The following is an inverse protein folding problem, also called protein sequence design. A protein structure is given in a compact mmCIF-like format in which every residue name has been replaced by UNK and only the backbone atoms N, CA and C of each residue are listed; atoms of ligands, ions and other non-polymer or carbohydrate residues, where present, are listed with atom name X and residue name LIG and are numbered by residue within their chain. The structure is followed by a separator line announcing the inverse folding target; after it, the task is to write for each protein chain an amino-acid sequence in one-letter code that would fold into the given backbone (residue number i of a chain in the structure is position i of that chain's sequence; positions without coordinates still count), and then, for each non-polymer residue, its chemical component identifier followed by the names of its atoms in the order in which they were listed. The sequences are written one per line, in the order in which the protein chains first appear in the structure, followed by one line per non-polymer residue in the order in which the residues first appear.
data_IF_392850443929
#
_entry.id   IF_392850443929
#
_cell.length_a   1.000
_cell.length_b   1.000
_cell.length_c   1.000
_cell.angle_alpha   90.00
_cell.angle_beta   90.00
_cell.angle_gamma   90.00
#
_symmetry.space_group_name_H-M   'P 1'
#
loop_
_entity.id
_entity.type
_entity.pdbx_description
1 polymer ?
#
# COMPACT_ATOMS: atom_id res chain seq x y z
N UNK A 1 -68.38 23.55 -46.35
CA UNK A 1 -67.75 21.83 -46.01
C UNK A 1 -66.39 22.18 -45.05
N UNK A 2 -66.79 21.83 -43.89
CA UNK A 2 -65.45 21.79 -42.86
C UNK A 2 -65.40 20.56 -42.52
N UNK A 3 -64.01 20.00 -43.14
CA UNK A 3 -63.69 18.61 -42.99
C UNK A 3 -63.41 18.71 -41.24
N UNK A 4 -63.71 17.44 -40.74
CA UNK A 4 -63.10 17.52 -38.95
C UNK A 4 -61.95 17.21 -38.73
N UNK A 5 -60.80 17.71 -38.15
CA UNK A 5 -59.60 17.71 -38.24
C UNK A 5 -59.76 15.92 -37.07
N UNK A 6 -59.32 14.94 -37.60
CA UNK A 6 -59.21 14.05 -36.92
C UNK A 6 -58.35 13.87 -35.71
N UNK A 7 -58.34 14.08 -34.65
CA UNK A 7 -57.15 14.23 -33.71
C UNK A 7 -56.59 12.08 -33.62
N UNK A 8 -55.26 11.96 -33.77
CA UNK A 8 -54.57 10.84 -33.83
C UNK A 8 -54.40 11.02 -32.25
N UNK A 9 -54.88 9.74 -31.52
CA UNK A 9 -54.65 9.33 -30.05
C UNK A 9 -53.30 8.86 -30.30
N UNK A 10 -52.92 9.70 -29.78
CA UNK A 10 -51.09 8.53 -29.33
C UNK A 10 -51.70 7.59 -28.06
N UNK A 11 -51.47 6.45 -28.05
CA UNK A 11 -51.39 5.57 -28.06
C UNK A 11 -50.00 5.33 -26.83
N UNK A 12 -50.44 5.72 -25.40
CA UNK A 12 -49.51 5.78 -24.30
C UNK A 12 -49.29 4.58 -24.14
N UNK A 13 -48.04 4.27 -24.03
CA UNK A 13 -47.36 3.02 -23.83
C UNK A 13 -47.77 2.31 -22.27
N UNK A 14 -47.86 1.19 -22.48
CA UNK A 14 -48.77 0.51 -21.37
C UNK A 14 -47.57 0.17 -20.38
N UNK A 15 -47.79 0.76 -18.74
CA UNK A 15 -46.50 0.51 -17.80
C UNK A 15 -45.95 -0.81 -17.79
N UNK A 16 -46.38 -1.82 -18.27
CA UNK A 16 -45.59 -3.08 -18.10
C UNK A 16 -44.36 -3.16 -19.62
N UNK A 17 -44.64 -2.15 -20.16
CA UNK A 17 -43.12 -1.95 -21.36
C UNK A 17 -42.01 -1.35 -20.88
N UNK A 18 -42.23 -0.49 -19.93
CA UNK A 18 -41.70 0.37 -19.27
C UNK A 18 -41.00 0.04 -17.99
N UNK A 19 -41.49 -1.06 -17.30
CA UNK A 19 -40.77 -1.42 -16.05
C UNK A 19 -39.71 -2.55 -16.73
N UNK A 20 -40.18 -3.32 -17.94
CA UNK A 20 -39.27 -4.07 -18.62
C UNK A 20 -38.13 -3.48 -19.44
N UNK A 21 -38.16 -2.38 -19.61
CA UNK A 21 -37.39 -1.50 -20.28
C UNK A 21 -35.58 -1.06 -19.12
N UNK A 22 -36.78 -0.54 -18.04
CA UNK A 22 -35.87 -0.10 -17.12
C UNK A 22 -35.21 -0.88 -16.32
N UNK A 23 -35.65 -2.96 -16.18
CA UNK A 23 -34.97 -3.91 -16.09
C UNK A 23 -33.38 -3.80 -16.67
N UNK A 24 -33.34 -3.89 -18.05
CA UNK A 24 -32.71 -4.27 -18.95
C UNK A 24 -31.51 -2.91 -18.60
N UNK A 25 -31.98 -2.20 -18.80
CA UNK A 25 -31.06 -0.73 -18.41
C UNK A 25 -30.22 -0.51 -17.20
N UNK A 26 -31.07 -1.27 -16.16
CA UNK A 26 -30.37 -1.34 -14.86
C UNK A 26 -29.29 -2.75 -14.75
N UNK A 27 -29.73 -3.97 -15.77
CA UNK A 27 -28.76 -4.88 -15.88
C UNK A 27 -27.82 -4.23 -16.58
N UNK A 28 -27.83 -3.71 -17.31
CA UNK A 28 -26.41 -3.60 -17.88
C UNK A 28 -25.21 -2.13 -17.29
N UNK A 29 -25.87 -1.59 -16.02
CA UNK A 29 -25.46 -0.26 -15.66
C UNK A 29 -24.50 -1.21 -14.23
N UNK A 30 -25.05 -2.19 -13.81
CA UNK A 30 -24.88 -2.48 -12.41
C UNK A 30 -23.45 -3.27 -12.56
N UNK A 31 -23.04 -3.76 -13.58
CA UNK A 31 -21.45 -4.68 -13.58
C UNK A 31 -20.56 -3.29 -13.80
N UNK A 32 -21.05 -2.21 -14.48
CA UNK A 32 -19.95 -1.43 -14.43
C UNK A 32 -19.74 -0.66 -13.39
N UNK A 33 -20.75 -0.60 -12.44
CA UNK A 33 -20.69 0.20 -11.52
C UNK A 33 -20.01 -0.31 -10.61
N UNK A 34 -20.54 -1.76 -9.88
CA UNK A 34 -19.84 -2.78 -9.51
C UNK A 34 -18.12 -2.76 -9.43
N UNK A 35 -17.88 -3.01 -10.63
CA UNK A 35 -16.25 -2.93 -11.19
C UNK A 35 -16.01 -1.09 -10.90
N UNK A 36 -16.72 -0.62 -10.70
CA UNK A 36 -15.52 1.14 -10.45
C UNK A 36 -16.09 0.67 -9.11
N UNK A 37 -16.58 0.28 -8.14
CA UNK A 37 -16.82 0.16 -6.72
C UNK A 37 -15.83 -0.93 -6.15
N UNK A 38 -15.68 -2.01 -6.52
CA UNK A 38 -14.29 -2.69 -6.33
C UNK A 38 -13.33 -2.03 -6.70
N UNK A 39 -12.76 -1.08 -7.75
CA UNK A 39 -11.72 -0.84 -8.21
C UNK A 39 -11.03 0.16 -7.04
N UNK A 40 -11.90 1.14 -6.73
CA UNK A 40 -12.01 2.09 -5.69
C UNK A 40 -11.43 1.26 -3.99
N UNK A 41 -12.17 0.41 -4.15
CA UNK A 41 -11.96 -0.35 -2.72
C UNK A 41 -10.60 -1.22 -2.51
N UNK A 42 -9.89 -1.70 -3.96
CA UNK A 42 -8.61 -2.12 -4.35
C UNK A 42 -7.29 -1.19 -4.30
N UNK A 43 -7.66 -0.08 -5.30
CA UNK A 43 -7.13 0.96 -5.08
C UNK A 43 -6.65 1.75 -3.83
N UNK A 44 -7.75 1.87 -2.92
CA UNK A 44 -7.68 2.33 -1.92
C UNK A 44 -7.12 1.63 -0.40
N UNK A 45 -7.26 0.26 -0.57
CA UNK A 45 -6.23 -0.24 0.35
C UNK A 45 -4.61 -0.26 -0.02
N UNK A 46 -4.00 -0.33 -1.40
CA UNK A 46 -2.94 -0.48 -2.14
C UNK A 46 -2.48 0.79 -1.62
N UNK A 47 -3.15 2.42 -1.75
CA UNK A 47 -2.38 3.44 -1.47
C UNK A 47 -2.53 3.45 0.02
N UNK A 48 -3.33 3.12 0.76
CA UNK A 48 -3.34 2.73 2.47
C UNK A 48 -1.46 2.18 2.31
N UNK A 49 -1.42 1.42 1.95
CA UNK A 49 -0.33 0.12 2.18
C UNK A 49 0.65 1.20 1.67
N UNK A 50 0.79 1.69 0.60
CA UNK A 50 1.81 2.72 -0.15
C UNK A 50 2.34 3.60 1.03
N UNK A 51 1.35 4.33 1.82
CA UNK A 51 1.38 5.48 2.75
C UNK A 51 2.07 4.80 4.31
N UNK A 52 1.31 3.88 4.31
CA UNK A 52 2.18 2.80 6.14
C UNK A 52 3.27 2.79 5.66
N UNK A 53 3.67 2.28 4.21
CA UNK A 53 5.30 1.81 4.10
C UNK A 53 6.52 3.43 4.46
N UNK A 54 5.62 4.45 3.38
CA UNK A 54 6.66 5.59 3.74
C UNK A 54 6.31 6.13 4.92
N UNK A 55 5.20 6.08 5.76
CA UNK A 55 5.05 6.44 7.43
C UNK A 55 6.00 5.80 8.18
N UNK A 56 6.48 4.16 8.28
CA UNK A 56 6.79 3.35 9.13
C UNK A 56 7.97 3.78 8.67
N UNK A 57 9.16 3.90 7.34
CA UNK A 57 10.32 4.28 6.90
C UNK A 57 10.48 5.47 7.73
N UNK A 58 10.13 6.36 7.91
CA UNK A 58 10.47 7.78 8.66
C UNK A 58 10.44 7.88 9.74
N UNK A 59 9.41 6.89 10.52
CA UNK A 59 9.13 6.67 11.90
C UNK A 59 10.68 5.47 12.62
N UNK A 60 10.61 4.35 11.93
CA UNK A 60 11.66 3.55 12.04
C UNK A 60 13.32 4.47 11.88
N UNK A 61 13.64 4.85 10.54
CA UNK A 61 14.97 5.64 10.52
C UNK A 61 14.76 6.54 11.63
N UNK A 62 14.24 7.21 12.20
CA UNK A 62 14.29 8.39 13.19
C UNK A 62 14.92 7.67 14.58
N UNK A 63 14.25 6.64 15.21
CA UNK A 63 13.86 5.30 15.59
C UNK A 63 15.85 4.88 15.87
N UNK A 64 16.11 4.57 14.23
CA UNK A 64 17.38 3.78 14.39
C UNK A 64 18.71 5.22 14.60
N UNK A 65 18.27 6.66 14.10
CA UNK A 65 19.57 7.32 14.24
C UNK A 65 19.65 7.95 15.44
N UNK A 66 19.02 7.37 16.74
CA UNK A 66 18.55 7.96 17.93
C UNK A 66 19.36 6.72 19.03
N UNK A 67 19.25 5.62 18.38
CA UNK A 67 19.23 4.18 19.00
C UNK A 67 18.21 4.13 20.08
N UNK A 68 17.02 4.20 20.07
CA UNK A 68 16.00 3.83 20.72
C UNK A 68 15.35 2.55 20.59
N UNK A 69 15.60 1.54 20.96
CA UNK A 69 15.22 0.49 20.61
C UNK A 69 14.09 -0.13 21.79
N UNK A 70 13.57 0.81 22.75
CA UNK A 70 12.90 0.47 23.70
C UNK A 70 11.56 0.62 23.32
N UNK A 71 10.88 0.68 22.40
CA UNK A 71 9.35 0.42 21.83
C UNK A 71 9.40 -0.55 20.63
N UNK A 72 7.70 -0.98 20.76
CA UNK A 72 7.39 -1.97 19.96
C UNK A 72 7.74 -3.05 20.35
N UNK A 73 8.17 -3.61 21.55
CA UNK A 73 8.74 -5.04 22.05
C UNK A 73 9.81 -5.65 20.85
N UNK A 74 10.80 -5.05 20.40
CA UNK A 74 12.07 -4.94 19.17
C UNK A 74 12.98 -5.39 20.74
N UNK A 75 12.92 -6.23 21.65
CA UNK A 75 14.26 -6.46 22.80
C UNK A 75 15.27 -7.30 22.45
N UNK A 76 15.04 -8.17 21.64
CA UNK A 76 16.01 -9.65 21.27
C UNK A 76 16.59 -9.38 20.22
N UNK A 77 17.59 -9.94 20.12
CA UNK A 77 18.55 -10.31 18.65
C UNK A 77 19.63 -8.66 18.84
N UNK A 78 20.54 -9.09 17.50
CA UNK A 78 21.65 -7.65 17.51
C UNK A 78 21.15 -6.19 17.33
N UNK A 79 21.47 -4.91 17.57
CA UNK A 79 20.75 -3.71 17.14
C UNK A 79 20.44 -3.86 15.91
N UNK A 80 21.04 -4.41 15.09
CA UNK A 80 20.64 -4.52 12.94
C UNK A 80 19.02 -5.06 13.21
N UNK A 81 18.84 -6.21 14.16
CA UNK A 81 17.66 -7.09 14.01
C UNK A 81 16.47 -6.09 14.35
N UNK A 82 17.04 -5.73 15.65
CA UNK A 82 16.12 -4.68 16.56
C UNK A 82 15.47 -3.27 15.82
N UNK A 83 16.31 -2.87 14.87
CA UNK A 83 16.14 -1.74 13.50
C UNK A 83 15.20 -1.80 13.03
N UNK A 84 15.60 -3.42 12.43
CA UNK A 84 14.99 -3.80 11.32
C UNK A 84 13.19 -4.25 12.19
N UNK A 85 12.93 -4.76 12.99
CA UNK A 85 11.87 -4.77 14.09
C UNK A 85 11.56 -3.74 14.04
N UNK A 86 11.49 -2.71 14.45
CA UNK A 86 10.65 -1.32 14.88
C UNK A 86 10.60 -0.66 13.67
N UNK A 87 11.37 -1.16 12.35
CA UNK A 87 10.82 -0.58 11.13
C UNK A 87 10.05 -1.09 11.08
N UNK A 88 9.81 -2.78 10.77
CA UNK A 88 8.37 -3.27 10.72
C UNK A 88 6.94 -2.87 11.69
N UNK A 89 7.20 -2.76 12.62
CA UNK A 89 6.36 -2.00 13.58
C UNK A 89 5.62 -1.37 12.90
N UNK A 90 6.45 0.02 12.90
CA UNK A 90 6.10 1.77 12.45
C UNK A 90 5.29 1.57 10.95
N UNK A 91 5.80 0.51 10.21
CA UNK A 91 4.94 0.13 9.27
C UNK A 91 3.54 -0.27 9.29
N UNK A 92 3.55 -1.24 10.70
CA UNK A 92 2.30 -1.51 11.43
C UNK A 92 1.65 -2.25 9.72
N UNK A 93 1.67 -3.03 8.97
CA UNK A 93 1.41 -4.12 8.04
C UNK A 93 1.92 -5.87 8.39
N UNK A 94 1.79 -6.45 7.57
CA UNK A 94 2.21 -7.81 7.86
C UNK A 94 3.55 -8.02 7.56
N UNK A 95 3.97 -8.40 8.92
CA UNK A 95 5.30 -8.16 9.08
C UNK A 95 6.36 -9.25 8.19
N UNK A 96 5.63 -10.22 8.10
CA UNK A 96 6.04 -11.34 7.39
C UNK A 96 5.93 -11.00 5.96
N UNK A 97 5.60 -9.94 5.39
CA UNK A 97 5.29 -9.61 3.63
C UNK A 97 6.23 -8.22 3.84
N UNK A 98 6.21 -7.65 5.43
CA UNK A 98 7.54 -6.44 5.53
C UNK A 98 8.78 -6.88 4.95
N UNK A 99 9.22 -6.14 3.98
CA UNK A 99 10.72 -6.66 4.14
C UNK A 99 11.40 -5.42 4.08
N UNK A 100 12.86 -5.06 5.13
CA UNK A 100 13.55 -4.31 5.77
C UNK A 100 15.26 -4.62 5.06
N UNK A 101 15.84 -2.75 4.66
CA UNK A 101 17.44 -3.34 4.53
C UNK A 101 17.76 -2.09 4.95
N UNK A 102 18.78 -2.01 6.09
CA UNK A 102 19.70 -0.93 6.43
C UNK A 102 21.02 -1.30 5.81
N UNK A 103 21.43 0.09 5.15
CA UNK A 103 22.54 0.08 4.84
C UNK A 103 23.41 1.45 5.33
N UNK A 104 24.42 1.00 5.71
CA UNK A 104 25.63 1.84 6.44
C UNK A 104 27.05 1.76 4.90
N UNK A 105 27.16 3.21 4.45
CA UNK A 105 27.97 3.59 4.10
C UNK A 105 29.29 3.13 4.31
N UNK A 106 29.79 3.37 5.92
CA UNK A 106 31.12 2.77 5.99
C UNK A 106 31.27 2.13 7.19
N UNK A 107 30.37 2.79 8.31
CA UNK A 107 31.07 2.80 10.06
C UNK A 107 29.69 3.45 10.48
N UNK A 108 29.13 2.88 11.65
CA UNK A 108 28.01 3.56 12.37
C UNK A 108 28.78 4.16 13.27
N UNK A 109 28.40 5.69 13.07
CA UNK A 109 29.26 6.88 13.85
C UNK A 109 28.14 8.22 14.01
N UNK A 110 28.66 8.73 14.56
CA UNK A 110 27.56 10.23 14.65
C UNK A 110 27.83 10.93 13.72
N UNK A 111 26.88 11.45 13.01
CA UNK A 111 27.20 12.34 11.73
C UNK A 111 27.16 11.52 10.54
N UNK A 112 27.60 10.34 10.69
CA UNK A 112 27.32 9.32 9.49
C UNK A 112 25.67 8.80 9.00
N UNK A 113 25.84 8.51 7.56
CA UNK A 113 24.57 8.30 7.32
C UNK A 113 24.12 6.95 7.30
N UNK A 114 22.59 6.64 7.94
CA UNK A 114 21.92 5.27 7.30
C UNK A 114 20.76 5.71 6.70
N UNK A 115 20.90 4.66 5.44
CA UNK A 115 19.84 4.21 4.75
C UNK A 115 18.91 3.34 5.01
N UNK A 116 17.18 3.44 5.02
CA UNK A 116 16.67 2.47 5.49
C UNK A 116 15.75 2.87 4.26
N UNK A 117 15.52 1.10 3.93
CA UNK A 117 14.99 0.99 2.75
C UNK A 117 13.47 -0.40 3.39
N UNK A 118 12.34 -0.24 2.70
CA UNK A 118 11.43 -0.82 3.24
C UNK A 118 10.49 -1.40 1.62
N UNK A 119 10.15 -2.55 1.36
CA UNK A 119 9.34 -3.24 0.39
C UNK A 119 8.24 -3.87 0.61
N UNK A 120 6.85 -3.67 0.65
CA UNK A 120 5.95 -4.42 0.84
C UNK A 120 4.90 -4.96 -0.20
N UNK A 121 4.42 -5.76 -0.57
CA UNK A 121 3.48 -6.49 -1.76
C UNK A 121 2.06 -5.93 -1.79
N UNK A 122 1.62 -5.19 -3.26
CA UNK A 122 0.36 -5.11 -3.08
C UNK A 122 -0.19 -6.15 -2.95
N UNK A 123 -1.81 -6.50 -2.66
CA UNK A 123 -2.44 -7.59 -2.65
C UNK A 123 -4.34 -7.13 -2.89
N UNK A 124 -4.70 -7.68 -4.14
CA UNK A 124 -6.20 -7.19 -4.28
C UNK A 124 -6.69 -7.81 -3.07
N UNK A 125 -7.71 -6.70 -2.72
CA UNK A 125 -8.63 -7.45 -1.41
C UNK A 125 -9.94 -8.29 -1.80
N UNK A 126 -10.46 -7.49 -3.29
CA UNK A 126 -11.61 -8.41 -4.03
C UNK A 126 -11.16 -9.47 -5.23
N UNK A 127 -10.13 -9.55 -5.50
CA UNK A 127 -9.25 -10.51 -6.33
C UNK A 127 -9.98 -10.30 -7.43
N UNK A 128 -10.30 -8.67 -8.04
CA UNK A 128 -11.22 -8.62 -9.22
C UNK A 128 -9.44 -8.02 -10.27
N UNK A 129 -9.01 -6.42 -9.50
CA UNK A 129 -8.11 -6.17 -10.12
C UNK A 129 -6.64 -7.40 -9.71
N UNK A 130 -6.43 -8.06 -9.32
CA UNK A 130 -5.13 -9.39 -8.68
C UNK A 130 -3.93 -9.44 -10.22
N UNK A 131 -4.59 -8.99 -11.52
CA UNK A 131 -3.79 -8.88 -12.34
C UNK A 131 -2.99 -7.70 -12.59
N UNK A 132 -3.30 -6.96 -12.02
CA UNK A 132 -2.59 -5.69 -11.85
C UNK A 132 -2.07 -5.39 -10.51
N UNK A 133 -2.60 -5.66 -9.28
CA UNK A 133 -1.95 -5.19 -8.65
C UNK A 133 -0.86 -6.48 -7.71
N UNK A 134 -1.21 -7.68 -7.95
CA UNK A 134 -0.55 -8.89 -7.75
C UNK A 134 0.87 -8.73 -8.54
N UNK A 135 2.06 -8.31 -7.59
CA UNK A 135 3.11 -8.18 -8.57
C UNK A 135 3.61 -6.95 -8.03
N UNK A 136 2.84 -6.02 -7.97
CA UNK A 136 3.12 -4.48 -7.33
C UNK A 136 3.97 -4.25 -6.47
N UNK A 137 4.33 -3.43 -5.72
CA UNK A 137 5.56 -3.54 -4.56
C UNK A 137 5.60 -2.28 -4.35
N UNK A 138 4.98 -1.68 -3.04
CA UNK A 138 5.42 -0.93 -2.23
C UNK A 138 6.78 -0.63 -2.24
N UNK A 139 7.35 0.66 -2.41
CA UNK A 139 8.57 1.27 -2.03
C UNK A 139 8.62 2.12 -1.20
N UNK A 140 9.85 2.55 -0.47
CA UNK A 140 9.97 3.45 0.35
C UNK A 140 11.79 3.46 0.93
N UNK A 141 12.13 4.66 0.86
CA UNK A 141 13.63 4.79 0.75
C UNK A 141 13.69 5.74 1.30
N UNK A 142 14.45 6.10 2.99
CA UNK A 142 15.31 7.63 3.30
C UNK A 142 16.13 7.10 4.17
N UNK A 143 17.42 8.23 3.93
CA UNK A 143 18.53 8.24 4.12
C UNK A 143 18.06 9.62 5.58
N UNK A 144 19.32 8.94 6.35
CA UNK A 144 19.17 9.93 7.75
C UNK A 144 20.76 10.15 8.33
N UNK A 145 20.89 11.12 9.20
CA UNK A 145 22.63 11.30 9.71
C UNK A 145 22.01 10.52 11.29
N UNK A 146 23.13 9.94 11.79
CA UNK A 146 23.00 9.22 13.19
C UNK A 146 23.38 10.24 13.67
N UNK A 147 22.49 10.00 15.03
CA UNK A 147 22.90 11.58 15.99
C UNK A 147 23.44 10.24 17.50
N UNK A 148 23.00 9.52 17.87
CA UNK A 148 23.37 8.93 18.65
C UNK A 148 23.89 7.19 18.63
N UNK A 149 24.75 6.75 18.80
CA UNK A 149 25.08 5.54 18.93
C UNK A 149 24.72 4.43 19.99
N UNK A 150 24.77 3.24 19.99
CA UNK A 150 25.05 2.26 21.20
C UNK A 150 26.23 1.72 20.78
N UNK A 151 26.92 1.91 21.62
CA UNK A 151 28.78 1.60 21.22
C UNK A 151 28.94 0.07 21.71
N UNK A 152 28.09 -0.38 22.52
CA UNK A 152 28.54 -1.77 22.96
C UNK A 152 27.34 -3.05 22.12
N UNK A 153 26.61 -1.74 21.26
CA UNK A 153 26.45 -3.24 20.13
C UNK A 153 26.17 -2.08 18.80
N UNK A 154 26.88 -1.88 18.00
CA UNK A 154 26.86 -1.14 16.62
C UNK A 154 25.84 -1.81 16.02
N UNK A 155 25.14 -1.01 14.87
CA UNK A 155 24.12 -1.52 13.72
C UNK A 155 25.35 -1.77 12.74
N UNK A 156 25.22 -2.69 12.52
CA UNK A 156 25.62 -3.12 11.00
C UNK A 156 24.66 -3.37 9.76
N UNK A 157 25.10 -3.62 8.55
CA UNK A 157 24.55 -3.66 7.70
C UNK A 157 23.29 -4.78 7.63
N UNK A 158 22.07 -4.93 7.66
CA UNK A 158 20.90 -5.54 7.37
C UNK A 158 19.91 -5.93 6.15
N UNK A 159 19.57 -6.59 6.14
CA UNK A 159 19.07 -7.58 4.36
C UNK A 159 18.48 -8.46 4.73
N UNK A 160 16.78 -8.50 4.70
CA UNK A 160 15.95 -9.38 4.32
C UNK A 160 15.86 -9.58 3.25
N UNK A 161 15.36 -10.98 3.09
CA UNK A 161 15.59 -11.58 1.46
C UNK A 161 14.70 -11.03 0.75
N UNK A 162 14.54 -10.43 -0.26
CA UNK A 162 13.94 -9.80 -1.07
C UNK A 162 12.49 -10.60 -1.60
N UNK A 163 11.17 -9.69 -1.54
CA UNK A 163 10.23 -10.59 -2.40
C UNK A 163 10.46 -10.86 -3.33
N UNK A 164 9.72 -12.35 -3.80
CA UNK A 164 10.08 -12.94 -5.17
C UNK A 164 10.44 -11.96 -6.44
N UNK A 165 11.10 -12.46 -7.46
CA UNK A 165 11.48 -11.50 -8.38
C UNK A 165 11.82 -9.88 -7.98
N UNK A 166 12.24 -9.36 -7.02
CA UNK A 166 12.29 -8.22 -6.19
C UNK A 166 13.73 -7.94 -5.67
N UNK A 167 14.34 -7.05 -5.88
CA UNK A 167 15.67 -7.00 -5.49
C UNK A 167 15.73 -5.20 -4.94
N UNK A 168 17.25 -5.24 -4.02
CA UNK A 168 17.36 -4.04 -3.26
C UNK A 168 18.04 -2.91 -4.48
N UNK A 169 18.17 -3.48 -5.62
CA UNK A 169 19.40 -2.70 -6.18
C UNK A 169 18.95 -0.87 -6.42
N UNK A 170 16.96 -0.65 -6.08
CA UNK A 170 16.63 0.55 -5.72
C UNK A 170 17.34 1.78 -4.47
N UNK A 171 17.75 0.99 -3.54
CA UNK A 171 17.80 1.19 -2.26
C UNK A 171 19.07 1.53 -2.57
#
# INVERSE_FOLDING_TARGET
MVEPFRRRRQSRPSPRVERGAAIVEFALVVPLFLLLVMGIIDFSNAFNDYNSVRQGVREGARQIVVADWSTDGCTSGTSSVRAACVTRARVGLNTADTKVRIELPSTYAPGEQVTVCVMYPFRSLTGLFSPVLNGGVARSKLTMRIESIDETDPIATYEDTPLTGQGWSWC
#
